data_IF_602132149322
#
_entry.id   IF_602132149322
#
_cell.length_a   1.000
_cell.length_b   1.000
_cell.length_c   1.000
_cell.angle_alpha   90.00
_cell.angle_beta   90.00
_cell.angle_gamma   90.00
#
_symmetry.space_group_name_H-M   'P 1'
#
loop_
_entity.id
_entity.type
_entity.pdbx_description
1 polymer ?
#
# COMPACT_ATOMS: atom_id res chain seq x y z
N UNK A 1 -5.77 18.06 21.20
CA UNK A 1 -6.47 17.22 20.12
C UNK A 1 -5.22 16.63 19.16
N UNK A 2 -4.90 15.33 19.82
CA UNK A 2 -3.80 14.71 18.75
C UNK A 2 -4.78 13.78 17.55
N UNK A 3 -4.51 14.30 16.58
CA UNK A 3 -5.25 13.33 15.90
C UNK A 3 -4.32 12.37 15.60
N UNK A 4 -4.41 11.06 16.23
CA UNK A 4 -3.91 9.89 16.27
C UNK A 4 -4.23 9.32 14.60
N UNK A 5 -3.14 9.78 13.77
CA UNK A 5 -3.69 9.10 12.21
C UNK A 5 -2.93 7.45 13.01
N UNK A 6 -3.66 6.44 12.65
CA UNK A 6 -3.56 5.32 13.11
C UNK A 6 -2.34 5.03 12.22
N UNK A 7 -1.15 4.82 13.28
CA UNK A 7 0.22 4.29 12.24
C UNK A 7 0.14 2.74 12.23
N UNK A 8 -0.47 2.11 11.58
CA UNK A 8 -0.42 0.62 11.12
C UNK A 8 1.00 0.47 10.90
N UNK A 9 1.80 0.05 12.09
CA UNK A 9 2.77 -0.65 11.73
C UNK A 9 3.17 -1.42 11.14
N UNK A 10 3.17 -1.63 9.47
CA UNK A 10 2.92 -2.53 8.54
C UNK A 10 4.57 -3.18 8.12
N UNK A 11 5.16 -4.46 8.05
CA UNK A 11 6.10 -4.98 8.14
C UNK A 11 6.29 -5.07 6.62
N UNK A 12 7.04 -4.30 6.32
CA UNK A 12 7.38 -4.12 5.51
C UNK A 12 9.16 -5.32 5.05
N UNK A 13 8.98 -6.03 4.17
CA UNK A 13 10.55 -6.79 3.49
C UNK A 13 10.93 -6.15 2.27
N UNK A 14 11.79 -6.20 2.39
CA UNK A 14 13.14 -5.87 1.34
C UNK A 14 14.16 -6.55 1.04
N UNK A 15 14.26 -7.05 -0.16
CA UNK A 15 14.76 -7.68 -0.57
C UNK A 15 15.01 -7.24 -2.08
N UNK A 16 14.97 -7.92 -3.18
CA UNK A 16 15.01 -8.17 -4.58
C UNK A 16 13.67 -6.90 -5.07
N UNK A 17 12.60 -7.14 -4.42
CA UNK A 17 11.28 -6.54 -3.79
C UNK A 17 10.80 -6.31 -2.78
N UNK A 18 10.14 -5.21 -2.69
CA UNK A 18 9.38 -5.11 -1.26
C UNK A 18 7.50 -5.52 -1.08
N UNK A 19 7.67 -6.44 -0.16
CA UNK A 19 6.83 -6.85 0.43
C UNK A 19 5.95 -6.16 1.87
N UNK A 20 4.99 -5.60 1.54
CA UNK A 20 3.76 -5.08 2.67
C UNK A 20 3.28 -6.07 3.14
N UNK A 21 3.60 -6.84 4.21
CA UNK A 21 2.70 -7.87 4.70
C UNK A 21 1.59 -7.54 5.29
N UNK A 22 0.42 -7.25 5.12
CA UNK A 22 -0.76 -6.70 6.02
C UNK A 22 -1.47 -5.13 5.57
N UNK A 23 -1.07 -5.11 4.18
CA UNK A 23 -1.57 -3.69 3.66
C UNK A 23 -2.66 -2.94 4.23
N UNK A 24 -2.97 -1.96 4.78
CA UNK A 24 -3.87 -1.57 5.42
C UNK A 24 -5.09 -1.14 4.89
N UNK A 25 -6.38 -1.86 4.13
CA UNK A 25 -7.12 -1.99 3.88
C UNK A 25 -8.03 -0.97 4.08
N UNK A 26 -8.14 -0.39 5.12
CA UNK A 26 -9.65 0.32 5.75
C UNK A 26 -9.65 1.75 4.84
N UNK A 27 -8.44 2.10 4.76
CA UNK A 27 -8.60 3.13 3.96
C UNK A 27 -9.08 3.47 2.55
N UNK A 28 -8.63 2.36 1.91
CA UNK A 28 -9.46 1.82 0.56
C UNK A 28 -10.67 1.66 0.45
N UNK A 29 -11.19 0.71 1.44
CA UNK A 29 -12.47 0.07 1.41
C UNK A 29 -13.18 0.71 1.91
N UNK A 30 -13.19 2.25 3.19
CA UNK A 30 -14.07 2.96 3.92
C UNK A 30 -14.51 3.72 2.46
N UNK A 31 -13.86 4.20 1.41
CA UNK A 31 -13.84 4.66 0.19
C UNK A 31 -15.29 4.70 -1.17
N UNK A 32 -14.96 2.95 -0.80
CA UNK A 32 -15.83 1.88 -1.56
C UNK A 32 -17.07 1.39 -1.03
N UNK A 33 -17.78 1.30 0.26
CA UNK A 33 -18.63 0.75 0.90
C UNK A 33 -18.73 1.78 2.19
N UNK A 34 -20.16 1.81 2.70
CA UNK A 34 -20.69 2.35 3.65
C UNK A 34 -20.23 1.53 5.20
N UNK A 35 -20.06 2.38 5.86
CA UNK A 35 -19.23 2.26 7.23
C UNK A 35 -19.51 0.59 8.25
N UNK A 36 -21.14 0.37 7.94
CA UNK A 36 -21.63 -1.03 8.58
C UNK A 36 -20.76 -2.06 7.83
N UNK A 37 -19.98 -1.64 6.67
CA UNK A 37 -20.09 -2.91 5.79
C UNK A 37 -18.55 -3.32 5.83
N UNK A 38 -17.88 -1.92 6.05
CA UNK A 38 -16.17 -2.28 6.39
C UNK A 38 -15.23 -2.91 6.68
N UNK A 39 -15.85 -3.52 8.04
CA UNK A 39 -14.70 -4.53 9.13
C UNK A 39 -15.25 -6.21 8.86
N UNK A 40 -16.16 -6.15 8.13
CA UNK A 40 -16.56 -7.58 7.50
C UNK A 40 -15.84 -7.86 6.23
N UNK A 41 -15.98 -6.93 5.25
CA UNK A 41 -15.22 -6.74 4.06
C UNK A 41 -13.31 -6.73 3.97
N UNK A 42 -13.00 -5.90 5.02
CA UNK A 42 -11.78 -6.38 5.55
C UNK A 42 -11.13 -7.45 6.12
N UNK A 43 -12.40 -8.07 6.80
CA UNK A 43 -11.73 -9.27 7.72
C UNK A 43 -11.84 -10.29 6.84
N UNK A 44 -12.63 -10.63 5.21
CA UNK A 44 -13.19 -11.73 4.47
C UNK A 44 -11.90 -11.34 3.70
N UNK A 45 -11.16 -10.34 3.27
CA UNK A 45 -10.23 -10.14 2.30
C UNK A 45 -8.92 -10.85 3.42
N UNK A 46 -8.93 -11.10 4.33
CA UNK A 46 -7.75 -11.80 5.17
C UNK A 46 -6.41 -11.00 5.01
N UNK A 47 -5.31 -11.43 5.13
CA UNK A 47 -4.02 -10.87 4.97
C UNK A 47 -3.51 -10.47 3.60
N UNK A 48 -3.26 -9.27 2.83
CA UNK A 48 -3.51 -8.90 1.55
C UNK A 48 -1.76 -9.05 1.61
N UNK A 49 -1.40 -9.08 0.55
CA UNK A 49 0.45 -8.90 0.73
C UNK A 49 0.36 -7.98 -0.77
N UNK A 50 1.10 -6.80 -0.26
CA UNK A 50 1.49 -5.81 -1.68
C UNK A 50 2.73 -6.12 -2.07
N UNK A 51 3.26 -6.84 -3.39
CA UNK A 51 4.19 -6.22 -3.98
C UNK A 51 5.08 -5.41 -4.71
N UNK A 52 5.77 -4.73 -4.16
CA UNK A 52 6.21 -3.89 -5.14
C UNK A 52 7.65 -3.79 -5.82
N UNK A 53 7.70 -3.79 -7.09
CA UNK A 53 9.02 -3.47 -7.40
C UNK A 53 9.91 -2.41 -7.45
N UNK A 54 11.14 -1.93 -7.20
CA UNK A 54 11.59 -0.72 -7.19
C UNK A 54 12.75 -0.56 -7.91
N UNK A 55 13.77 0.59 -8.49
CA UNK A 55 14.99 0.57 -9.13
C UNK A 55 15.61 1.44 -7.89
N UNK A 56 17.00 1.20 -7.67
CA UNK A 56 17.76 2.18 -7.04
C UNK A 56 18.74 2.85 -7.43
N UNK A 57 18.11 4.47 -7.71
CA UNK A 57 19.09 5.13 -8.36
C UNK A 57 20.06 5.86 -7.28
N UNK A 58 21.81 5.51 -7.76
CA UNK A 58 22.19 6.08 -6.66
C UNK A 58 22.73 7.92 -7.20
N UNK A 59 21.78 8.60 -6.42
CA UNK A 59 22.37 9.82 -6.51
C UNK A 59 22.86 10.56 -5.21
N UNK A 60 24.15 10.30 -5.36
CA UNK A 60 24.88 10.69 -3.86
C UNK A 60 24.61 12.21 -3.37
N UNK A 61 24.85 11.94 -2.22
CA UNK A 61 24.78 11.24 -0.84
C UNK A 61 23.61 9.92 -0.87
N UNK A 62 22.49 10.44 -1.74
CA UNK A 62 21.05 9.72 -1.01
C UNK A 62 20.63 8.38 -2.34
N UNK A 63 19.94 6.83 -1.79
CA UNK A 63 20.10 6.47 -2.81
C UNK A 63 18.54 6.75 -2.91
N UNK A 64 17.99 7.29 -3.99
CA UNK A 64 16.48 7.09 -4.59
C UNK A 64 15.95 5.87 -4.96
N UNK A 65 14.68 5.56 -4.54
CA UNK A 65 13.94 4.68 -4.83
C UNK A 65 12.90 4.82 -5.64
N UNK A 66 12.90 4.83 -7.34
CA UNK A 66 11.82 4.77 -7.81
C UNK A 66 11.17 3.25 -7.90
N UNK A 67 9.84 3.82 -7.22
CA UNK A 67 8.94 2.69 -7.17
C UNK A 67 8.21 2.56 -8.46
N UNK A 68 8.41 1.08 -8.93
CA UNK A 68 7.40 1.05 -10.61
C UNK A 68 6.09 0.84 -10.18
N UNK A 69 4.95 1.10 -11.37
CA UNK A 69 3.63 1.40 -10.60
C UNK A 69 2.91 0.15 -10.94
N UNK A 70 2.32 -0.38 -9.82
CA UNK A 70 2.13 -1.65 -9.52
C UNK A 70 0.35 -1.84 -9.47
N UNK A 71 0.10 -2.89 -9.22
CA UNK A 71 -1.12 -3.18 -9.41
C UNK A 71 -1.55 -4.29 -7.95
N UNK A 72 -2.30 -4.32 -7.06
CA UNK A 72 -2.46 -5.13 -5.65
C UNK A 72 -4.14 -5.47 -6.24
N UNK A 73 -4.37 -6.83 -6.26
CA UNK A 73 -5.68 -7.58 -6.27
C UNK A 73 -5.99 -8.54 -4.95
N UNK A 74 -6.95 -8.17 -4.39
CA UNK A 74 -7.64 -8.88 -3.66
C UNK A 74 -9.42 -8.90 -3.22
N UNK A 75 -9.68 -10.09 -3.08
CA UNK A 75 -10.92 -10.10 -2.69
C UNK A 75 -11.88 -9.76 -1.20
N UNK A 76 -12.81 -9.16 -1.46
CA UNK A 76 -13.54 -9.32 -0.22
C UNK A 76 -15.47 -9.62 -0.40
N UNK A 77 -15.62 -10.01 0.87
CA UNK A 77 -17.09 -10.30 0.82
C UNK A 77 -17.88 -9.31 1.36
N UNK A 78 -18.99 -8.57 0.40
CA UNK A 78 -19.92 -7.38 0.92
C UNK A 78 -21.29 -8.48 1.14
N UNK A 79 -21.52 -8.57 2.07
CA UNK A 79 -23.17 -9.22 2.40
C UNK A 79 -23.55 -10.72 1.59
N UNK A 80 -22.46 -11.28 1.52
CA UNK A 80 -22.82 -12.93 0.54
C UNK A 80 -22.53 -12.77 -0.56
N UNK A 81 -21.86 -11.16 -1.29
CA UNK A 81 -21.40 -11.41 -2.52
C UNK A 81 -19.65 -11.18 -2.20
N UNK A 82 -19.04 -11.69 -3.42
CA UNK A 82 -17.67 -11.40 -3.64
C UNK A 82 -17.71 -10.54 -4.58
N UNK A 83 -16.65 -9.72 -4.36
CA UNK A 83 -16.25 -8.69 -5.67
C UNK A 83 -14.77 -8.41 -5.28
N UNK A 84 -14.09 -8.98 -6.48
CA UNK A 84 -12.49 -8.22 -6.51
C UNK A 84 -12.24 -7.43 -6.68
N UNK A 85 -11.41 -6.48 -6.11
CA UNK A 85 -10.69 -5.11 -5.84
C UNK A 85 -9.51 -5.39 -6.73
N UNK A 86 -9.18 -4.48 -7.47
CA UNK A 86 -8.01 -4.06 -8.19
C UNK A 86 -7.50 -2.76 -7.84
N UNK A 87 -6.75 -2.30 -7.14
CA UNK A 87 -5.91 -1.22 -6.85
C UNK A 87 -4.67 -0.67 -7.44
N UNK A 88 -4.56 0.46 -8.33
CA UNK A 88 -3.99 0.64 -9.14
C UNK A 88 -3.18 1.60 -8.68
N UNK A 89 -1.46 1.37 -8.23
CA UNK A 89 -0.32 2.80 -7.41
C UNK A 89 -0.02 3.52 -8.46
N UNK A 90 -0.15 4.29 -8.90
CA UNK A 90 0.64 5.31 -9.52
C UNK A 90 1.82 6.06 -9.32
N UNK A 91 2.78 6.48 -9.90
CA UNK A 91 4.18 6.85 -9.61
C UNK A 91 3.95 8.28 -9.18
N UNK A 92 4.05 8.73 -7.97
CA UNK A 92 5.23 10.12 -7.56
C UNK A 92 5.68 9.43 -6.38
N UNK A 93 6.31 8.73 -5.94
CA UNK A 93 6.86 8.26 -4.78
C UNK A 93 7.86 8.28 -4.59
N UNK A 94 8.69 9.05 -4.30
CA UNK A 94 10.35 9.34 -4.17
C UNK A 94 10.60 8.84 -2.57
N UNK A 95 11.09 7.25 -2.56
CA UNK A 95 11.81 6.45 -1.23
C UNK A 95 13.29 7.56 -0.91
N UNK A 96 13.28 7.45 -0.21
CA UNK A 96 14.81 6.93 0.66
C UNK A 96 15.48 6.50 1.19
N UNK A 97 16.54 5.64 0.94
CA UNK A 97 17.35 4.92 1.35
C UNK A 97 18.79 5.16 2.37
N UNK A 98 18.66 5.43 3.30
CA UNK A 98 19.71 5.46 4.38
C UNK A 98 20.53 4.38 4.68
N UNK A 99 22.12 4.50 4.00
CA UNK A 99 22.75 3.80 4.02
C UNK A 99 23.62 3.72 4.97
N UNK A 100 23.51 4.37 6.60
CA UNK A 100 24.18 4.56 7.54
C UNK A 100 23.26 3.51 8.56
N UNK A 101 22.54 3.93 8.78
CA UNK A 101 21.30 3.18 9.33
C UNK A 101 20.65 1.46 8.61
N UNK A 102 20.29 1.45 7.71
CA UNK A 102 19.54 0.89 6.38
C UNK A 102 18.30 1.09 6.61
N UNK A 103 17.92 1.85 6.62
CA UNK A 103 16.65 2.80 6.66
C UNK A 103 15.74 3.05 5.38
N UNK A 104 14.74 2.65 5.34
CA UNK A 104 14.24 2.89 3.90
C UNK A 104 12.65 3.89 4.15
N UNK A 105 12.22 4.43 3.67
CA UNK A 105 11.21 5.36 3.69
C UNK A 105 10.92 5.98 2.48
N UNK A 106 9.61 5.98 2.59
CA UNK A 106 9.12 5.45 1.10
C UNK A 106 7.00 6.18 1.46
N UNK A 107 6.54 6.69 0.58
CA UNK A 107 4.77 6.59 0.76
C UNK A 107 5.01 6.40 -0.49
N UNK A 108 3.30 5.75 -0.98
CA UNK A 108 3.00 5.41 -2.22
C UNK A 108 1.34 5.66 -2.42
N UNK A 109 0.94 5.94 -3.30
CA UNK A 109 -0.41 6.22 -3.77
C UNK A 109 -1.15 5.25 -4.39
N UNK A 110 -1.97 5.08 -3.69
CA UNK A 110 -3.38 4.58 -4.62
C UNK A 110 -3.80 5.33 -5.29
N UNK A 111 -3.99 5.19 -6.69
CA UNK A 111 -4.28 6.70 -7.61
C UNK A 111 -6.18 6.15 -8.00
N UNK A 112 -6.52 4.93 -7.93
CA UNK A 112 -7.64 4.25 -8.70
C UNK A 112 -7.51 3.14 -8.31
N UNK A 113 -8.69 2.06 -8.11
CA UNK A 113 -9.37 1.70 -8.15
C UNK A 113 -10.68 0.82 -8.98
N UNK A 114 -10.21 -0.03 -9.15
CA UNK A 114 -11.95 -0.86 -9.38
C UNK A 114 -12.48 -2.24 -9.14
N UNK A 115 -13.75 -2.22 -9.05
CA UNK A 115 -14.48 -3.19 -8.49
C UNK A 115 -15.37 -4.01 -9.76
N UNK A 116 -14.67 -5.15 -9.80
CA UNK A 116 -15.02 -6.39 -10.61
C UNK A 116 -15.00 -5.79 -12.36
N UNK A 117 -13.65 -5.15 -11.97
CA UNK A 117 -13.44 -4.81 -13.63
C UNK A 117 -13.78 -3.35 -13.99
N UNK A 118 -14.59 -3.14 -12.86
CA UNK A 118 -15.18 -1.37 -13.57
C UNK A 118 -14.57 -0.68 -12.51
N UNK A 119 -13.84 0.56 -13.05
CA UNK A 119 -13.27 1.55 -12.56
C UNK A 119 -14.44 2.50 -11.29
N UNK A 120 -13.57 2.61 -9.82
CA UNK A 120 -14.34 3.70 -9.31
C UNK A 120 -14.56 4.95 -9.70
N UNK A 121 -15.39 5.41 -9.94
CA UNK A 121 -15.16 7.13 -10.03
C UNK A 121 -15.14 7.78 -9.14
N UNK A 122 -16.13 7.17 -7.59
CA UNK A 122 -15.65 7.97 -6.60
C UNK A 122 -14.60 7.75 -5.55
N UNK A 123 -13.43 6.82 -5.88
CA UNK A 123 -12.31 6.94 -5.09
C UNK A 123 -11.20 7.59 -5.46
N UNK A 124 -10.77 8.18 -4.41
CA UNK A 124 -9.68 9.38 -4.68
C UNK A 124 -8.61 9.27 -4.10
N UNK A 125 -7.66 9.33 -4.66
CA UNK A 125 -5.80 8.95 -4.50
C UNK A 125 -5.54 8.98 -3.19
N UNK A 126 -5.09 8.45 -2.51
CA UNK A 126 -4.94 7.97 -1.31
C UNK A 126 -3.33 7.99 -0.96
N UNK A 127 -2.68 8.33 -0.34
CA UNK A 127 -1.17 8.51 0.25
C UNK A 127 -1.52 7.66 1.24
N UNK A 128 -0.40 6.43 1.31
CA UNK A 128 0.21 5.66 2.47
C UNK A 128 1.39 5.90 2.66
N UNK A 129 1.87 6.62 3.97
CA UNK A 129 3.27 6.84 4.15
C UNK A 129 3.02 5.56 5.23
N UNK A 130 4.44 4.90 5.07
CA UNK A 130 5.12 3.33 5.86
C UNK A 130 6.25 4.18 6.40
N UNK A 131 6.27 3.56 7.88
CA UNK A 131 7.23 3.65 9.12
C UNK A 131 8.51 3.75 8.19
N UNK A 132 9.62 4.22 9.01
CA UNK A 132 10.91 3.83 8.17
C UNK A 132 11.21 2.04 8.53
N UNK A 133 11.72 1.24 7.37
CA UNK A 133 11.81 0.26 7.27
C UNK A 133 12.90 -0.62 7.21
N UNK A 134 13.45 -1.70 8.45
CA UNK A 134 15.35 -1.98 8.02
C UNK A 134 15.01 -3.06 6.87
N UNK A 135 16.19 -2.78 5.88
CA UNK A 135 16.09 -3.51 4.98
C UNK A 135 16.65 -4.87 5.49
N UNK A 136 16.10 -5.94 5.61
CA UNK A 136 16.64 -7.02 6.12
C UNK A 136 17.43 -7.49 4.71
N UNK A 137 19.33 -7.40 4.92
CA UNK A 137 19.94 -7.81 3.93
C UNK A 137 20.22 -9.25 4.39
N UNK A 138 19.55 -10.52 3.49
CA UNK A 138 20.05 -11.77 3.81
C UNK A 138 21.51 -12.27 2.83
#
# INVERSE_FOLDING_TARGET
MSSEGATDSVEVEVGEQMFINGFPLRNIVSQLLEESAIDGAIESAGKVVCTMNYDTEFNNPDVALAIAPQTMNFEIDVEGTKQNIEVFFNQDAAGTYNPADSTLTFSITADSVKIDAVKSETFKPTEFTFLPCKKTVE
#
